data_IF_208356342175
#
_entry.id   IF_208356342175
#
_cell.length_a   1.000
_cell.length_b   1.000
_cell.length_c   1.000
_cell.angle_alpha   90.00
_cell.angle_beta   90.00
_cell.angle_gamma   90.00
#
_symmetry.space_group_name_H-M   'P 1'
#
loop_
_entity.id
_entity.type
_entity.pdbx_description
1 polymer ?
#
# COMPACT_ATOMS: atom_id res chain seq x y z
N UNK A 1 0.24 12.53 -47.27
CA UNK A 1 0.33 11.94 -45.72
C UNK A 1 0.54 10.73 -46.58
N UNK A 2 0.35 10.17 -47.66
CA UNK A 2 0.84 8.80 -48.34
C UNK A 2 2.35 8.52 -48.45
N UNK A 3 3.30 9.73 -49.08
CA UNK A 3 4.29 9.30 -49.13
C UNK A 3 5.03 9.05 -47.50
N UNK A 4 4.90 8.88 -46.42
CA UNK A 4 5.48 9.03 -45.46
C UNK A 4 5.30 7.60 -44.85
N UNK A 5 4.01 6.96 -45.20
CA UNK A 5 3.92 5.53 -44.56
C UNK A 5 4.52 4.62 -45.63
N UNK A 6 4.83 4.96 -47.04
CA UNK A 6 5.61 3.96 -47.55
C UNK A 6 7.05 3.43 -47.26
N UNK A 7 7.84 4.36 -45.96
CA UNK A 7 9.04 3.93 -45.62
C UNK A 7 8.79 2.75 -44.61
N UNK A 8 7.67 2.33 -44.21
CA UNK A 8 7.20 1.27 -43.21
C UNK A 8 6.84 -0.28 -43.84
N UNK A 9 6.60 0.00 -44.96
CA UNK A 9 5.88 -0.80 -45.94
C UNK A 9 7.20 -1.03 -46.76
N UNK A 10 8.01 -1.11 -46.64
CA UNK A 10 9.38 -1.44 -47.74
C UNK A 10 9.89 -2.32 -46.90
N UNK A 11 10.21 -3.58 -47.97
CA UNK A 11 10.62 -4.91 -47.13
C UNK A 11 12.36 -4.62 -47.30
N UNK A 12 12.57 -5.10 -46.11
CA UNK A 12 14.01 -5.27 -45.54
C UNK A 12 14.62 -6.16 -45.73
N UNK A 13 15.84 -6.15 -46.29
CA UNK A 13 16.80 -7.29 -46.45
C UNK A 13 17.09 -7.28 -44.93
N UNK A 14 16.88 -8.43 -44.01
CA UNK A 14 17.47 -8.56 -43.06
C UNK A 14 18.41 -9.84 -43.40
N UNK A 15 19.40 -10.19 -42.31
CA UNK A 15 20.23 -10.92 -42.15
C UNK A 15 18.95 -12.55 -42.20
N UNK A 16 19.86 -13.37 -42.90
CA UNK A 16 19.51 -14.55 -43.19
C UNK A 16 18.85 -15.05 -41.66
N UNK A 17 19.81 -14.71 -40.56
CA UNK A 17 19.70 -14.99 -39.18
C UNK A 17 18.04 -14.74 -38.67
N UNK A 18 17.45 -13.49 -39.14
CA UNK A 18 16.42 -13.15 -38.41
C UNK A 18 15.37 -14.26 -37.77
N UNK A 19 14.86 -14.20 -36.88
CA UNK A 19 13.47 -15.39 -36.33
C UNK A 19 12.56 -14.44 -36.50
N UNK A 20 12.00 -13.66 -36.83
CA UNK A 20 10.96 -12.69 -37.40
C UNK A 20 10.63 -12.55 -38.64
N UNK A 21 9.11 -13.35 -39.22
CA UNK A 21 8.80 -13.17 -40.12
C UNK A 21 8.15 -11.59 -40.24
N UNK A 22 8.85 -10.66 -40.21
CA UNK A 22 8.21 -9.31 -40.41
C UNK A 22 9.12 -8.66 -41.05
N UNK A 23 8.33 -7.73 -41.87
CA UNK A 23 9.02 -7.47 -43.51
C UNK A 23 9.38 -5.92 -43.20
N UNK A 24 8.63 -5.37 -41.75
CA UNK A 24 8.80 -3.85 -41.56
C UNK A 24 8.43 -3.84 -40.08
N UNK A 25 8.56 -2.92 -39.32
CA UNK A 25 8.74 -2.37 -38.00
C UNK A 25 7.51 -2.63 -37.31
N UNK A 26 6.55 -2.07 -38.28
CA UNK A 26 5.08 -2.47 -37.49
C UNK A 26 5.19 -3.62 -37.45
N UNK A 27 5.10 -4.35 -38.30
CA UNK A 27 4.83 -6.28 -38.11
C UNK A 27 5.71 -6.56 -37.39
N UNK A 28 7.19 -6.45 -37.21
CA UNK A 28 7.72 -6.97 -36.06
C UNK A 28 7.31 -6.21 -34.61
N UNK A 29 7.06 -5.31 -34.59
CA UNK A 29 5.84 -4.16 -33.19
C UNK A 29 5.28 -5.81 -32.91
N UNK A 30 4.00 -5.85 -33.75
CA UNK A 30 3.31 -6.96 -33.80
C UNK A 30 3.33 -7.95 -33.10
N UNK A 31 4.33 -8.62 -33.74
CA UNK A 31 4.73 -9.83 -33.25
C UNK A 31 5.46 -9.57 -31.58
N UNK A 32 5.54 -9.35 -30.95
CA UNK A 32 6.51 -8.28 -29.75
C UNK A 32 5.11 -8.37 -28.63
N UNK A 33 4.27 -7.86 -29.26
CA UNK A 33 2.84 -7.42 -28.67
C UNK A 33 1.83 -8.56 -28.55
N UNK A 34 2.04 -8.94 -29.43
CA UNK A 34 1.15 -11.00 -29.60
C UNK A 34 1.62 -11.56 -28.31
N UNK A 35 2.88 -11.33 -27.48
CA UNK A 35 3.42 -11.99 -26.44
C UNK A 35 2.71 -11.34 -24.77
N UNK A 36 1.89 -10.43 -24.87
CA UNK A 36 0.68 -9.65 -23.98
C UNK A 36 -0.45 -9.88 -24.12
N UNK A 37 -1.03 -10.59 -25.24
CA UNK A 37 -2.57 -10.61 -25.68
C UNK A 37 -3.22 -11.36 -24.68
N UNK A 38 -3.16 -11.75 -23.95
CA UNK A 38 -3.70 -12.29 -22.79
C UNK A 38 -3.85 -11.49 -21.39
N UNK A 39 -3.00 -10.28 -21.52
CA UNK A 39 -3.09 -9.54 -20.28
C UNK A 39 -3.13 -7.64 -20.87
N UNK A 40 -4.72 -7.62 -21.46
CA UNK A 40 -5.44 -6.84 -21.83
C UNK A 40 -4.51 -5.12 -21.57
N UNK A 41 -4.67 -5.06 -19.81
CA UNK A 41 -3.69 -3.65 -19.80
C UNK A 41 -2.16 -3.20 -20.36
N UNK A 42 -1.52 -4.87 -19.67
CA UNK A 42 0.15 -4.91 -20.55
C UNK A 42 -0.17 -3.97 -22.14
N UNK A 43 -1.03 -5.20 -22.98
CA UNK A 43 -1.29 -4.93 -24.14
C UNK A 43 -1.14 -3.53 -24.82
N UNK A 44 -2.55 -3.19 -24.01
CA UNK A 44 -2.82 -1.51 -24.33
C UNK A 44 -2.00 -0.53 -24.15
N UNK A 45 -1.21 -0.62 -22.40
CA UNK A 45 -0.17 0.02 -22.42
C UNK A 45 1.01 0.24 -23.62
N UNK A 46 1.64 -1.36 -23.70
CA UNK A 46 2.79 -1.36 -24.58
C UNK A 46 2.36 -0.39 -25.93
N UNK A 47 1.12 -1.36 -26.74
CA UNK A 47 0.69 -1.24 -27.36
C UNK A 47 0.66 0.92 -28.03
N UNK A 48 -0.42 1.31 -27.21
CA UNK A 48 0.06 2.79 -26.35
C UNK A 48 1.23 3.64 -26.66
N UNK A 49 2.29 2.78 -26.11
CA UNK A 49 3.74 3.54 -26.28
C UNK A 49 4.23 2.90 -27.90
N UNK A 50 4.00 2.05 -27.97
CA UNK A 50 4.95 1.33 -29.27
C UNK A 50 4.81 2.05 -30.42
N UNK A 51 2.94 2.35 -30.94
CA UNK A 51 2.26 3.13 -31.25
C UNK A 51 2.80 4.36 -31.58
N UNK A 52 3.42 5.49 -30.58
CA UNK A 52 3.61 6.78 -30.15
C UNK A 52 5.15 6.74 -30.92
N UNK A 53 5.99 5.79 -30.15
CA UNK A 53 7.18 5.62 -30.89
C UNK A 53 7.29 5.37 -32.76
N UNK A 54 6.60 4.54 -33.20
CA UNK A 54 6.55 4.43 -34.52
C UNK A 54 6.00 5.87 -35.36
N UNK A 55 4.72 6.56 -35.06
CA UNK A 55 4.64 7.88 -35.09
C UNK A 55 5.94 8.23 -35.15
N UNK A 56 6.33 8.69 -34.29
CA UNK A 56 7.35 9.54 -33.93
C UNK A 56 8.65 9.54 -34.65
N UNK A 57 8.75 8.14 -34.81
CA UNK A 57 10.18 7.90 -36.18
C UNK A 57 9.42 8.30 -37.63
N UNK A 58 7.98 7.91 -37.98
CA UNK A 58 7.70 8.37 -38.86
C UNK A 58 7.44 9.75 -39.33
N UNK A 59 7.10 10.63 -38.72
CA UNK A 59 6.55 12.56 -38.60
C UNK A 59 7.94 13.17 -38.93
N UNK A 60 8.59 13.24 -37.46
CA UNK A 60 9.76 13.31 -37.20
C UNK A 60 11.42 13.00 -37.79
N UNK A 61 11.30 12.17 -37.52
CA UNK A 61 13.01 11.56 -38.15
C UNK A 61 12.94 11.11 -39.96
N UNK A 62 11.64 10.60 -39.98
CA UNK A 62 12.01 9.65 -41.21
C UNK A 62 12.15 8.55 -41.01
N UNK A 63 12.95 7.48 -40.06
CA UNK A 63 14.31 6.41 -39.93
C UNK A 63 12.78 5.40 -39.36
N UNK A 64 13.63 4.18 -40.02
CA UNK A 64 12.98 2.75 -39.60
C UNK A 64 14.33 2.24 -38.19
N UNK A 65 13.93 1.95 -37.43
CA UNK A 65 13.96 1.32 -36.26
C UNK A 65 16.08 0.78 -36.56
N UNK A 66 16.06 0.45 -37.55
CA UNK A 66 17.50 -0.04 -37.66
C UNK A 66 18.13 1.12 -38.16
N UNK A 67 17.95 2.07 -38.53
CA UNK A 67 18.65 3.11 -39.02
C UNK A 67 18.55 3.98 -37.44
N UNK A 68 18.17 4.15 -36.63
CA UNK A 68 18.22 5.38 -35.58
C UNK A 68 19.53 5.00 -34.27
N UNK A 69 20.03 6.01 -33.96
CA UNK A 69 20.99 6.39 -33.72
C UNK A 69 20.70 6.46 -31.82
N UNK A 70 21.61 6.45 -31.16
CA UNK A 70 21.55 7.17 -29.62
C UNK A 70 20.59 8.44 -29.42
N UNK A 71 21.56 9.44 -30.97
CA UNK A 71 21.09 10.83 -30.53
C UNK A 71 19.60 11.03 -30.80
N UNK A 72 18.98 10.04 -32.04
CA UNK A 72 17.77 9.96 -32.08
C UNK A 72 17.20 9.81 -30.70
N UNK A 73 17.25 8.63 -30.19
CA UNK A 73 16.60 8.24 -29.03
C UNK A 73 16.68 8.96 -27.89
N UNK A 74 17.63 10.04 -27.64
CA UNK A 74 17.49 10.72 -26.59
C UNK A 74 16.63 11.93 -27.18
N UNK A 75 16.69 12.54 -28.28
CA UNK A 75 15.76 13.45 -29.37
C UNK A 75 14.24 13.14 -28.88
N UNK A 76 13.68 11.69 -28.97
CA UNK A 76 12.82 11.31 -28.53
C UNK A 76 12.34 11.34 -27.04
N UNK A 77 12.95 11.20 -26.08
CA UNK A 77 12.95 11.06 -25.17
C UNK A 77 12.68 12.64 -24.41
N UNK A 78 13.23 13.62 -25.04
CA UNK A 78 13.06 14.77 -24.90
C UNK A 78 11.67 15.57 -25.22
N UNK A 79 11.45 14.79 -26.75
CA UNK A 79 9.98 14.59 -26.98
C UNK A 79 8.89 14.25 -26.50
N UNK A 80 9.17 13.27 -25.78
CA UNK A 80 8.25 12.80 -24.38
C UNK A 80 7.81 14.00 -23.46
N UNK A 81 9.15 14.81 -23.08
CA UNK A 81 8.83 15.95 -21.89
C UNK A 81 8.53 17.25 -22.27
N UNK A 82 8.81 17.28 -24.26
CA UNK A 82 8.01 18.62 -24.45
C UNK A 82 7.66 18.36 -25.88
N UNK A 83 6.46 17.58 -25.98
CA UNK A 83 5.79 17.53 -27.15
C UNK A 83 4.87 18.89 -27.81
N UNK A 84 5.65 19.06 -29.22
CA UNK A 84 4.77 20.27 -29.63
C UNK A 84 2.87 20.27 -29.67
N UNK A 85 2.73 20.91 -29.86
CA UNK A 85 0.86 21.33 -29.35
C UNK A 85 0.23 20.47 -30.60
N UNK A 86 0.48 20.65 -32.02
CA UNK A 86 0.32 19.48 -33.00
C UNK A 86 0.33 17.80 -33.24
N UNK A 87 0.95 18.08 -31.66
CA UNK A 87 0.89 16.16 -31.39
C UNK A 87 0.10 16.34 -30.06
N UNK A 88 -0.57 17.04 -29.09
CA UNK A 88 -1.16 16.87 -28.15
C UNK A 88 -2.55 17.26 -28.77
N UNK A 89 -3.49 16.75 -27.59
CA UNK A 89 -4.74 16.53 -27.80
C UNK A 89 -5.49 16.82 -25.99
N UNK A 90 -7.10 17.38 -26.52
CA UNK A 90 -7.93 17.47 -25.20
C UNK A 90 -8.08 15.88 -25.00
N UNK A 91 -8.15 15.82 -23.20
CA UNK A 91 -8.94 15.46 -22.57
C UNK A 91 -10.61 15.34 -22.85
N UNK A 92 -11.38 16.26 -23.23
CA UNK A 92 -12.52 16.50 -24.23
C UNK A 92 -12.26 16.10 -25.37
N UNK A 93 -11.94 16.11 -26.11
CA UNK A 93 -11.90 15.48 -27.61
C UNK A 93 -11.48 13.69 -27.36
N UNK A 94 -10.92 13.18 -26.01
CA UNK A 94 -10.60 11.90 -26.13
C UNK A 94 -11.87 10.97 -25.66
N UNK A 95 -12.96 12.14 -24.76
CA UNK A 95 -14.06 12.02 -24.01
C UNK A 95 -15.13 11.08 -25.17
N UNK A 96 -15.40 12.78 -26.44
CA UNK A 96 -15.54 12.82 -27.06
C UNK A 96 -15.66 11.66 -28.22
N UNK A 97 -15.02 10.68 -28.03
CA UNK A 97 -14.53 9.65 -29.30
C UNK A 97 -13.93 10.08 -30.39
N UNK A 98 -13.87 11.39 -30.56
CA UNK A 98 -12.71 12.41 -31.44
C UNK A 98 -11.68 11.92 -32.57
N UNK A 99 -10.61 11.28 -30.85
CA UNK A 99 -9.68 11.05 -31.45
C UNK A 99 -8.76 10.35 -32.42
N UNK A 100 -9.63 9.30 -32.83
CA UNK A 100 -9.58 8.69 -34.43
C UNK A 100 -9.36 9.01 -36.02
N UNK A 101 -10.09 10.36 -36.18
CA UNK A 101 -9.23 10.85 -37.64
C UNK A 101 -8.25 11.72 -37.50
N UNK A 102 -7.56 12.37 -36.56
CA UNK A 102 -6.64 13.12 -36.15
C UNK A 102 -5.73 12.29 -34.66
N UNK A 103 -4.88 11.40 -35.16
CA UNK A 103 -4.03 11.13 -33.99
C UNK A 103 -3.32 11.71 -33.09
N UNK A 104 -3.47 12.19 -32.06
CA UNK A 104 -2.57 13.09 -31.48
C UNK A 104 -2.50 12.54 -29.87
N UNK A 105 -0.88 11.67 -29.66
CA UNK A 105 -0.64 10.25 -28.84
C UNK A 105 -0.70 11.29 -27.29
N UNK A 106 -0.48 12.72 -27.39
CA UNK A 106 -0.48 13.29 -26.11
C UNK A 106 -1.41 14.14 -25.07
N UNK A 107 -1.76 14.19 -24.33
CA UNK A 107 -2.25 15.37 -23.72
C UNK A 107 -2.10 16.48 -23.33
N UNK A 108 -0.12 16.27 -23.29
CA UNK A 108 0.73 17.65 -23.04
C UNK A 108 2.26 16.64 -22.14
N UNK A 109 3.35 17.16 -21.64
CA UNK A 109 4.46 16.83 -21.30
C UNK A 109 3.97 15.29 -20.25
N UNK A 110 4.87 14.66 -20.81
CA UNK A 110 4.73 13.10 -19.50
C UNK A 110 5.19 13.27 -18.38
N UNK A 111 4.09 12.60 -17.54
CA UNK A 111 4.73 13.32 -16.45
C UNK A 111 5.94 11.86 -15.91
N UNK A 112 7.32 12.24 -14.86
CA UNK A 112 8.17 11.11 -14.85
C UNK A 112 7.84 9.83 -15.03
N UNK A 113 6.73 9.40 -14.17
CA UNK A 113 6.24 7.59 -14.19
C UNK A 113 5.36 7.26 -15.31
N UNK A 114 5.14 8.45 -16.38
CA UNK A 114 4.66 7.76 -17.62
C UNK A 114 6.05 7.64 -18.68
N UNK A 115 7.04 8.73 -18.47
CA UNK A 115 8.16 8.89 -18.62
C UNK A 115 8.84 7.63 -18.86
N UNK A 116 8.68 7.19 -17.40
CA UNK A 116 9.74 6.12 -16.98
C UNK A 116 9.14 4.71 -17.67
N UNK A 117 8.03 4.41 -18.04
CA UNK A 117 6.87 3.49 -18.74
C UNK A 117 7.09 3.38 -19.98
N UNK A 118 7.26 4.53 -20.87
CA UNK A 118 7.69 4.31 -22.04
C UNK A 118 9.41 4.00 -22.20
N UNK A 119 9.88 4.38 -21.34
CA UNK A 119 11.59 4.02 -21.69
C UNK A 119 11.63 2.36 -21.49
N UNK A 120 10.80 2.16 -20.43
CA UNK A 120 11.10 0.40 -20.12
C UNK A 120 10.35 -0.41 -21.02
N UNK A 121 8.80 0.59 -21.63
CA UNK A 121 8.44 -0.38 -23.17
C UNK A 121 9.29 -0.26 -23.92
N UNK A 122 9.94 0.96 -24.29
CA UNK A 122 10.88 0.56 -25.92
C UNK A 122 12.03 -0.14 -25.10
N UNK A 123 12.77 -0.19 -24.19
CA UNK A 123 13.38 -1.19 -24.01
C UNK A 123 13.10 -2.94 -23.83
N UNK A 124 11.77 -3.08 -23.87
CA UNK A 124 11.52 -4.45 -23.48
C UNK A 124 10.62 -4.85 -24.87
N UNK A 125 11.00 -3.62 -25.95
CA UNK A 125 10.81 -4.01 -27.58
C UNK A 125 12.00 -4.17 -27.96
N UNK A 126 13.22 -3.34 -28.14
CA UNK A 126 14.31 -3.00 -28.37
C UNK A 126 14.93 -4.71 -27.71
N UNK A 127 14.93 -5.27 -26.87
CA UNK A 127 15.25 -6.07 -26.35
C UNK A 127 14.85 -7.52 -26.96
N UNK A 128 13.26 -7.67 -27.69
CA UNK A 128 13.41 -8.04 -27.89
C UNK A 128 13.23 -8.74 -29.25
N UNK A 129 13.61 -7.40 -30.26
CA UNK A 129 14.17 -7.59 -31.22
C UNK A 129 15.67 -7.65 -31.69
N UNK A 130 16.21 -7.40 -30.28
CA UNK A 130 17.70 -7.97 -30.84
C UNK A 130 18.25 -9.03 -30.42
N UNK A 131 16.76 -9.80 -30.06
CA UNK A 131 16.79 -11.37 -29.56
C UNK A 131 16.55 -12.15 -30.55
N UNK A 132 15.89 -11.36 -31.03
CA UNK A 132 15.34 -12.10 -32.75
C UNK A 132 16.15 -11.60 -33.74
N UNK A 133 17.34 -10.77 -33.65
CA UNK A 133 18.34 -10.58 -34.66
C UNK A 133 17.83 -9.62 -35.73
N UNK A 134 16.61 -8.77 -35.43
CA UNK A 134 16.29 -8.03 -36.13
C UNK A 134 16.84 -6.69 -36.07
N UNK A 135 16.96 -6.44 -34.69
CA UNK A 135 18.43 -5.37 -34.53
C UNK A 135 19.71 -6.16 -34.14
N UNK A 136 20.88 -5.28 -34.44
CA UNK A 136 22.20 -5.64 -33.93
C UNK A 136 22.61 -5.58 -32.33
N UNK A 137 21.55 -3.87 -31.85
CA UNK A 137 22.03 -3.41 -30.55
C UNK A 137 20.76 -2.95 -30.17
N UNK A 138 20.34 -2.77 -28.65
CA UNK A 138 19.68 -1.95 -28.02
C UNK A 138 20.30 -0.49 -27.78
N UNK A 139 19.84 0.76 -28.57
CA UNK A 139 20.40 1.94 -28.65
C UNK A 139 20.05 2.37 -26.95
N UNK A 140 18.68 1.98 -26.65
CA UNK A 140 18.28 2.73 -25.29
C UNK A 140 19.42 2.60 -24.30
N UNK A 141 20.22 1.29 -24.45
CA UNK A 141 20.53 0.63 -23.03
C UNK A 141 22.16 1.86 -22.93
N UNK A 142 22.23 2.67 -24.23
CA UNK A 142 23.65 3.12 -24.36
C UNK A 142 23.14 4.58 -23.29
N UNK A 143 22.09 4.93 -23.56
CA UNK A 143 21.28 6.47 -22.97
C UNK A 143 21.42 6.36 -21.31
N UNK A 144 22.40 7.65 -21.08
CA UNK A 144 22.87 7.95 -19.39
C UNK A 144 21.63 7.91 -19.02
N UNK A 145 20.63 9.15 -19.73
CA UNK A 145 19.33 9.56 -19.24
C UNK A 145 18.17 8.51 -18.83
N UNK A 146 18.25 7.56 -19.72
CA UNK A 146 16.98 6.59 -19.29
C UNK A 146 17.62 5.71 -18.32
N UNK A 147 19.06 6.02 -17.78
CA UNK A 147 19.54 4.71 -16.91
C UNK A 147 19.99 6.18 -15.41
N UNK A 148 19.43 6.84 -15.34
CA UNK A 148 19.00 8.18 -14.49
C UNK A 148 17.57 8.44 -14.13
N UNK A 149 17.00 7.52 -14.36
CA UNK A 149 15.44 7.52 -13.75
C UNK A 149 15.35 6.58 -12.99
N UNK A 150 16.14 5.70 -12.25
CA UNK A 150 15.99 5.13 -11.06
C UNK A 150 15.44 6.13 -10.25
N UNK A 151 13.74 6.28 -10.30
CA UNK A 151 13.33 6.99 -8.68
C UNK A 151 14.41 6.41 -7.50
N UNK A 152 14.59 7.63 -7.66
CA UNK A 152 15.35 8.16 -5.91
C UNK A 152 14.12 6.68 -4.70
N UNK A 153 15.06 5.63 -4.16
CA UNK A 153 14.13 5.16 -3.15
C UNK A 153 13.85 5.77 -2.28
N UNK A 154 14.21 7.02 -1.52
CA UNK A 154 13.37 8.41 -0.95
C UNK A 154 12.26 8.71 -1.61
N UNK A 155 12.54 9.42 -3.15
CA UNK A 155 11.14 9.63 -3.61
C UNK A 155 10.28 8.93 -3.77
N UNK A 156 10.41 7.38 -3.70
CA UNK A 156 9.11 6.50 -3.66
C UNK A 156 8.73 6.22 -2.13
N UNK A 157 9.69 6.35 -1.25
CA UNK A 157 8.74 6.65 0.11
C UNK A 157 8.19 7.54 0.44
N UNK A 158 8.49 8.88 0.11
CA UNK A 158 7.69 10.17 -0.01
C UNK A 158 6.21 9.69 -0.90
N UNK A 159 6.48 9.14 -1.72
CA UNK A 159 5.02 8.99 -2.54
C UNK A 159 4.24 8.16 -1.85
N UNK A 160 4.80 6.90 -1.07
CA UNK A 160 3.59 6.26 -0.26
C UNK A 160 3.41 6.70 0.88
N UNK A 161 4.36 7.85 1.56
CA UNK A 161 3.70 8.33 2.42
C UNK A 161 2.59 9.43 2.31
N UNK A 162 3.24 9.97 1.64
CA UNK A 162 1.96 10.90 1.54
C UNK A 162 0.71 10.65 0.84
N UNK A 163 0.35 9.28 0.86
CA UNK A 163 -0.73 8.23 0.13
C UNK A 163 -1.30 7.50 1.72
N UNK A 164 -0.30 7.50 3.02
CA UNK A 164 -0.75 7.62 4.29
C UNK A 164 -1.69 8.08 4.88
N UNK A 165 -2.85 7.82 5.35
CA UNK A 165 -3.72 8.85 5.94
C UNK A 165 -3.38 8.84 7.46
N UNK A 166 -3.67 10.64 8.28
CA UNK A 166 -3.41 10.44 9.31
C UNK A 166 -4.79 9.36 9.84
N UNK A 167 -4.43 10.01 11.41
CA UNK A 167 -5.38 9.33 12.56
C UNK A 167 -6.69 9.75 12.41
N UNK A 168 -7.12 11.14 12.40
CA UNK A 168 -8.28 12.16 12.31
C UNK A 168 -8.84 12.11 10.48
N UNK A 169 -7.75 11.79 9.38
CA UNK A 169 -8.44 11.70 8.29
C UNK A 169 -8.62 10.22 7.82
N UNK A 170 -8.05 9.03 8.66
CA UNK A 170 -8.74 7.86 8.71
C UNK A 170 -10.15 7.65 9.37
N UNK A 171 -10.00 8.80 10.45
CA UNK A 171 -11.35 8.72 11.33
C UNK A 171 -12.63 9.06 10.31
N UNK A 172 -12.09 10.23 9.95
CA UNK A 172 -12.98 11.00 8.83
C UNK A 172 -13.60 9.80 7.37
N UNK A 173 -12.68 9.22 6.91
CA UNK A 173 -13.19 8.33 6.49
C UNK A 173 -14.38 7.23 6.85
N UNK A 174 -13.50 6.58 7.75
CA UNK A 174 -14.87 5.82 8.90
C UNK A 174 -16.22 6.25 9.44
N UNK A 175 -16.21 7.98 9.78
CA UNK A 175 -17.40 8.40 10.01
C UNK A 175 -18.34 8.54 9.02
N UNK A 176 -17.53 8.81 7.69
CA UNK A 176 -18.45 9.09 6.28
C UNK A 176 -19.35 7.68 5.93
N UNK A 177 -18.51 6.44 6.04
CA UNK A 177 -18.87 5.34 6.36
C UNK A 177 -19.41 4.80 6.98
N UNK A 178 -20.07 5.68 8.13
CA UNK A 178 -21.18 4.96 9.08
C UNK A 178 -22.59 5.70 9.10
N UNK A 179 -22.31 7.37 8.62
CA UNK A 179 -23.16 8.02 8.30
C UNK A 179 -23.70 8.37 6.76
N UNK A 180 -23.36 7.31 6.06
CA UNK A 180 -24.11 6.72 4.56
C UNK A 180 -25.44 7.01 4.60
N UNK A 181 -26.68 7.48 3.76
CA UNK A 181 -27.75 7.62 3.96
C UNK A 181 -28.66 6.25 4.61
N UNK A 182 -29.54 6.10 4.63
CA UNK A 182 -30.81 5.12 4.99
C UNK A 182 -31.71 5.19 4.91
N UNK A 183 -32.46 6.39 3.60
CA UNK A 183 -33.87 6.75 4.13
C UNK A 183 -34.16 6.03 3.10
N UNK A 184 -33.98 5.11 1.99
CA UNK A 184 -34.41 4.84 0.70
C UNK A 184 -33.62 3.12 1.04
N UNK A 185 -34.73 2.13 -0.11
CA UNK A 185 -33.91 0.92 -0.14
C UNK A 185 -32.28 1.00 -0.60
N UNK A 186 -32.52 1.77 -1.74
CA UNK A 186 -31.06 2.38 -2.44
C UNK A 186 -29.95 2.78 -1.84
N UNK A 187 -30.27 3.84 -0.61
CA UNK A 187 -29.55 3.84 0.16
C UNK A 187 -28.84 3.01 1.02
N UNK A 188 -30.15 2.08 1.79
CA UNK A 188 -29.22 1.02 2.59
C UNK A 188 -28.54 -0.03 2.00
N UNK A 189 -28.42 -0.23 -0.02
CA UNK A 189 -28.36 -1.42 -0.02
C UNK A 189 -26.41 -0.52 -0.97
N UNK A 190 -26.77 0.97 -0.95
CA UNK A 190 -25.49 1.68 -1.35
C UNK A 190 -24.27 1.40 0.24
N UNK A 191 -25.03 1.50 1.33
CA UNK A 191 -24.10 1.49 2.64
C UNK A 191 -23.87 0.26 2.78
N UNK A 192 -24.41 -0.72 2.69
CA UNK A 192 -23.94 -2.10 3.12
C UNK A 192 -22.93 -2.43 2.32
N UNK A 193 -23.30 -2.26 0.87
CA UNK A 193 -22.04 -2.96 -0.11
C UNK A 193 -20.91 -1.81 0.22
N UNK A 194 -21.39 -0.63 0.47
CA UNK A 194 -19.62 0.11 0.92
C UNK A 194 -19.25 -0.14 1.66
N UNK A 195 -19.79 -0.77 3.04
CA UNK A 195 -18.98 -0.85 3.91
C UNK A 195 -18.39 -2.19 4.08
N UNK A 196 -18.95 -3.25 3.37
CA UNK A 196 -18.06 -4.47 3.14
C UNK A 196 -17.54 -4.14 1.85
N UNK A 197 -17.52 -3.69 1.15
CA UNK A 197 -16.22 -3.75 -0.13
C UNK A 197 -14.89 -2.55 0.86
N UNK A 198 -14.85 -1.52 1.12
CA UNK A 198 -14.20 -1.37 2.59
C UNK A 198 -13.32 -2.25 3.69
N UNK A 199 -14.40 -3.14 4.01
CA UNK A 199 -13.87 -4.09 4.69
C UNK A 199 -13.34 -5.15 4.14
N UNK A 200 -13.81 -5.43 2.64
CA UNK A 200 -12.93 -6.38 2.13
C UNK A 200 -11.00 -5.77 1.46
N UNK A 201 -11.43 -4.46 1.44
CA UNK A 201 -9.95 -3.51 0.39
C UNK A 201 -9.17 -3.31 1.90
N UNK A 202 -9.32 -3.06 3.19
CA UNK A 202 -8.43 -2.67 4.19
C UNK A 202 -8.13 -3.91 4.61
N UNK A 203 -9.10 -5.22 5.62
CA UNK A 203 -8.97 -5.97 6.23
C UNK A 203 -8.34 -6.98 5.60
N UNK A 204 -8.59 -7.49 4.57
CA UNK A 204 -7.85 -8.55 3.20
C UNK A 204 -6.54 -7.64 2.73
N UNK A 205 -6.61 -6.25 2.38
CA UNK A 205 -5.90 -5.75 1.74
C UNK A 205 -5.83 -6.41 0.59
N UNK A 206 -7.11 -6.45 -0.02
CA UNK A 206 -7.52 -6.94 -1.61
C UNK A 206 -7.24 -5.47 -2.57
N UNK A 207 -6.65 -6.29 -3.67
CA UNK A 207 -6.53 -5.39 -4.74
C UNK A 207 -8.63 -4.79 -5.58
N UNK A 208 -8.53 -3.61 -5.95
CA UNK A 208 -9.97 -3.73 -6.14
C UNK A 208 -10.60 -4.76 -7.41
N UNK A 209 -9.84 -4.62 -8.47
CA UNK A 209 -9.89 -6.56 -9.09
C UNK A 209 -9.97 -7.42 -9.40
N UNK A 210 -9.16 -7.51 -7.86
CA UNK A 210 -9.44 -9.08 -6.99
C UNK A 210 -10.72 -8.95 -5.71
N UNK A 211 -11.51 -8.17 -5.34
CA UNK A 211 -12.55 -7.62 -5.02
C UNK A 211 -14.00 -7.83 -5.91
N UNK A 212 -13.24 -7.35 -7.31
CA UNK A 212 -14.31 -7.83 -8.46
C UNK A 212 -14.92 -8.91 -9.55
N UNK A 213 -13.34 -9.79 -9.13
CA UNK A 213 -13.18 -10.84 -10.04
C UNK A 213 -13.58 -12.05 -9.02
N UNK A 214 -13.49 -11.89 -7.91
CA UNK A 214 -13.64 -13.25 -7.07
C UNK A 214 -14.94 -13.72 -6.69
N UNK A 215 -15.40 -15.11 -6.45
CA UNK A 215 -16.94 -15.08 -5.82
C UNK A 215 -17.08 -15.54 -4.48
N UNK A 216 -17.88 -15.98 -3.78
CA UNK A 216 -18.10 -16.26 -2.44
C UNK A 216 -17.37 -17.57 -1.93
N UNK A 217 -16.93 -18.50 -2.91
CA UNK A 217 -16.10 -19.50 -3.04
C UNK A 217 -14.83 -19.53 -2.38
N UNK A 218 -14.40 -18.17 -2.26
CA UNK A 218 -13.12 -17.68 -1.42
C UNK A 218 -13.04 -17.38 -0.22
N UNK A 219 -13.87 -17.52 0.38
CA UNK A 219 -14.64 -17.51 1.28
C UNK A 219 -14.29 -19.06 2.15
N UNK A 220 -13.28 -19.68 2.40
CA UNK A 220 -13.16 -21.18 2.85
C UNK A 220 -13.12 -21.28 4.71
N UNK A 221 -13.63 -22.11 5.24
CA UNK A 221 -12.79 -22.57 6.51
C UNK A 221 -11.94 -23.96 6.15
N UNK A 222 -10.72 -23.91 7.54
CA UNK A 222 -9.56 -24.44 6.88
C UNK A 222 -9.48 -24.98 9.06
N UNK A 223 -9.41 -25.87 9.25
CA UNK A 223 -9.22 -26.23 10.51
C UNK A 223 -10.00 -25.27 11.68
N UNK A 224 -11.19 -25.13 11.05
CA UNK A 224 -11.87 -24.09 12.18
C UNK A 224 -12.00 -22.83 12.11
N UNK A 225 -10.91 -22.27 11.37
CA UNK A 225 -10.67 -20.81 10.79
C UNK A 225 -10.72 -20.59 9.25
N UNK A 226 -11.18 -19.23 9.48
CA UNK A 226 -11.67 -18.81 8.21
C UNK A 226 -10.59 -18.21 7.02
N UNK A 227 -10.72 -18.67 6.01
CA UNK A 227 -9.46 -18.12 4.97
C UNK A 227 -10.05 -17.58 3.58
N UNK A 228 -9.48 -16.65 3.10
CA UNK A 228 -9.90 -16.14 1.78
C UNK A 228 -8.95 -16.56 0.85
N UNK A 229 -9.24 -17.28 0.00
CA UNK A 229 -8.24 -17.50 -1.39
C UNK A 229 -8.25 -17.13 -2.23
N UNK A 230 -6.95 -16.18 -3.11
CA UNK A 230 -7.15 -15.24 -3.86
C UNK A 230 -6.06 -15.84 -4.97
N UNK A 231 -6.31 -15.65 -6.45
CA UNK A 231 -5.43 -16.16 -7.25
C UNK A 231 -4.68 -14.89 -7.14
N UNK A 232 -3.03 -15.13 -6.98
CA UNK A 232 -2.24 -13.79 -7.21
C UNK A 232 -1.73 -13.60 -8.32
N UNK A 233 -0.86 -12.00 -8.67
CA UNK A 233 -0.29 -12.37 -9.83
C UNK A 233 0.31 -13.45 -10.46
N UNK A 234 0.17 -13.81 -11.21
CA UNK A 234 0.79 -15.12 -12.08
C UNK A 234 0.50 -16.09 -12.04
N UNK A 235 -0.75 -16.25 -11.28
CA UNK A 235 -1.82 -17.27 -11.09
C UNK A 235 -1.30 -18.09 -9.87
N UNK A 236 -0.42 -17.39 -9.25
CA UNK A 236 -0.12 -18.14 -8.06
C UNK A 236 -1.25 -18.20 -6.63
N UNK A 237 -1.58 -19.38 -6.05
CA UNK A 237 -2.24 -19.19 -4.80
C UNK A 237 -1.81 -18.74 -3.90
N UNK A 238 -3.32 -18.05 -3.04
CA UNK A 238 -2.48 -17.29 -1.93
C UNK A 238 -3.95 -17.33 -1.49
N UNK A 239 -3.39 -17.59 0.49
CA UNK A 239 -4.83 -17.76 1.25
C UNK A 239 -4.46 -16.43 2.44
N UNK A 240 -5.20 -15.60 2.56
CA UNK A 240 -5.28 -14.62 3.36
C UNK A 240 -6.39 -15.01 4.66
N UNK A 241 -6.01 -14.73 5.94
CA UNK A 241 -6.94 -15.00 7.26
C UNK A 241 -8.06 -13.70 7.63
N UNK A 242 -9.05 -14.70 7.72
CA UNK A 242 -10.18 -13.59 7.92
C UNK A 242 -10.55 -13.36 9.33
N UNK A 243 -10.62 -12.28 9.56
CA UNK A 243 -10.78 -11.65 11.09
C UNK A 243 -12.28 -11.83 11.17
N UNK A 244 -12.34 -11.95 12.92
CA UNK A 244 -13.92 -11.69 13.22
C UNK A 244 -14.91 -10.30 12.74
N UNK A 245 -14.02 -9.30 12.65
CA UNK A 245 -14.36 -8.16 12.26
C UNK A 245 -15.09 -8.13 10.77
N UNK A 246 -14.17 -9.00 9.85
CA UNK A 246 -14.73 -9.16 8.52
C UNK A 246 -15.87 -10.29 8.51
N UNK A 247 -16.14 -11.16 9.05
CA UNK A 247 -17.15 -12.21 9.11
C UNK A 247 -18.45 -11.32 9.62
N UNK A 248 -18.39 -10.08 10.68
CA UNK A 248 -19.39 -9.62 10.78
C UNK A 248 -20.05 -8.73 9.55
N UNK A 249 -19.23 -8.09 8.73
CA UNK A 249 -19.42 -7.56 7.31
C UNK A 249 -19.86 -8.21 6.33
N UNK A 250 -19.48 -9.58 6.09
CA UNK A 250 -19.76 -11.30 5.30
C UNK A 250 -21.09 -11.29 5.90
N UNK A 251 -21.69 -11.61 7.22
CA UNK A 251 -22.63 -11.77 7.36
C UNK A 251 -24.14 -10.56 6.79
N UNK A 252 -23.59 -9.52 7.35
CA UNK A 252 -24.60 -8.51 6.86
C UNK A 252 -24.90 -8.11 5.62
N UNK A 253 -23.35 -8.24 4.83
CA UNK A 253 -23.85 -8.07 3.67
C UNK A 253 -24.85 -8.97 2.63
N UNK A 254 -24.40 -10.19 3.21
CA UNK A 254 -24.81 -11.72 2.67
C UNK A 254 -26.62 -11.36 2.89
N UNK A 255 -26.40 -11.32 4.43
CA UNK A 255 -28.12 -11.28 4.70
C UNK A 255 -28.54 -10.29 3.73
N UNK A 256 -28.60 -8.84 3.73
CA UNK A 256 -29.08 -7.85 2.86
C UNK A 256 -29.22 -8.55 1.45
N UNK A 257 -28.92 -9.24 0.87
CA UNK A 257 -28.93 -10.10 -0.25
C UNK A 257 -29.40 -10.98 0.07
N UNK A 258 -30.17 -11.75 1.21
CA UNK A 258 -31.17 -12.46 1.26
C UNK A 258 -30.46 -13.96 1.34
N UNK A 259 -29.07 -14.07 1.47
CA UNK A 259 -28.60 -15.25 1.39
C UNK A 259 -28.12 -15.88 3.32
N UNK A 260 -27.89 -17.15 3.15
CA UNK A 260 -27.37 -17.54 4.75
C UNK A 260 -25.56 -16.70 4.80
N UNK A 261 -25.74 -16.78 6.21
CA UNK A 261 -24.69 -15.55 6.90
C UNK A 261 -23.57 -15.81 6.14
N UNK A 262 -22.90 -17.46 6.20
CA UNK A 262 -21.67 -17.89 5.90
C UNK A 262 -21.74 -18.27 4.52
N UNK A 263 -20.75 -18.08 3.45
CA UNK A 263 -20.87 -18.77 2.12
C UNK A 263 -20.84 -20.15 2.10
N UNK A 264 -20.75 -20.87 1.16
CA UNK A 264 -20.78 -22.05 0.90
C UNK A 264 -19.59 -22.49 -0.04
N UNK A 265 -19.18 -23.28 -0.07
CA UNK A 265 -17.24 -23.37 -0.86
C UNK A 265 -17.30 -23.76 -1.80
N UNK A 266 -18.98 -24.15 -2.63
CA UNK A 266 -19.14 -23.80 -3.94
C UNK A 266 -20.16 -22.82 -4.68
N UNK A 267 -20.43 -21.92 -3.97
CA UNK A 267 -21.06 -20.41 -4.21
C UNK A 267 -20.10 -20.13 -5.22
N UNK A 268 -20.48 -19.62 -6.28
CA UNK A 268 -19.97 -18.81 -7.16
C UNK A 268 -20.42 -17.91 -7.83
N UNK A 269 -21.62 -17.22 -7.03
CA UNK A 269 -21.75 -16.29 -7.23
C UNK A 269 -20.83 -14.89 -6.74
N UNK A 270 -20.56 -13.39 -7.62
CA UNK A 270 -19.72 -12.38 -7.23
C UNK A 270 -19.89 -12.15 -6.06
N UNK A 271 -18.55 -11.24 -5.29
CA UNK A 271 -18.75 -11.04 -4.06
C UNK A 271 -19.64 -9.83 -3.99
N UNK A 272 -19.43 -9.11 -4.92
CA UNK A 272 -20.43 -7.43 -4.83
C UNK A 272 -21.15 -7.01 -6.10
N UNK A 273 -22.55 -8.00 -6.03
CA UNK A 273 -23.51 -8.06 -7.16
C UNK A 273 -24.49 -6.43 -7.11
N UNK A 274 -24.79 -5.96 -8.09
CA UNK A 274 -25.73 -5.38 -8.10
C UNK A 274 -27.27 -6.17 -7.83
N UNK A 275 -27.94 -5.24 -6.79
CA UNK A 275 -28.97 -6.13 -6.39
C UNK A 275 -30.66 -6.04 -7.57
N UNK A 276 -30.75 -5.42 -8.36
CA UNK A 276 -31.61 -4.92 -9.81
C UNK A 276 -31.16 -5.86 -10.29
N UNK A 277 -30.06 -6.17 -10.96
CA UNK A 277 -29.37 -7.34 -11.82
C UNK A 277 -29.01 -8.52 -11.68
N UNK A 278 -28.28 -8.95 -10.30
CA UNK A 278 -27.94 -10.02 -10.38
C UNK A 278 -26.45 -9.94 -10.38
N UNK A 279 -25.45 -9.19 -11.71
CA UNK A 279 -24.32 -8.76 -11.70
C UNK A 279 -23.85 -8.51 -11.51
N UNK A 280 -22.06 -8.71 -11.24
CA UNK A 280 -21.13 -8.38 -10.80
C UNK A 280 -20.90 -6.75 -11.22
N UNK A 281 -20.90 -5.65 -10.02
CA UNK A 281 -20.06 -4.92 -10.53
C UNK A 281 -18.67 -4.73 -11.22
N UNK A 282 -19.49 -3.55 -12.39
CA UNK A 282 -18.18 -3.38 -13.22
C UNK A 282 -16.69 -2.62 -12.28
N UNK A 283 -15.40 -2.72 -12.07
CA UNK A 283 -14.32 -2.25 -11.65
C UNK A 283 -14.17 -0.74 -11.47
N UNK A 284 -14.50 0.14 -12.13
CA UNK A 284 -15.04 1.51 -12.29
C UNK A 284 -15.97 2.07 -11.33
N UNK A 285 -16.97 1.14 -10.88
CA UNK A 285 -18.04 1.59 -10.49
C UNK A 285 -17.77 1.46 -8.87
N UNK A 286 -16.86 0.23 -8.85
CA UNK A 286 -16.32 -0.03 -7.36
C UNK A 286 -15.15 0.96 -7.29
N UNK A 287 -14.72 1.40 -8.03
CA UNK A 287 -13.53 2.40 -7.79
C UNK A 287 -14.00 3.62 -7.49
N UNK A 288 -15.31 4.25 -7.92
CA UNK A 288 -15.77 5.49 -7.91
C UNK A 288 -16.70 5.08 -6.30
N UNK A 289 -17.15 4.31 -6.04
CA UNK A 289 -17.30 4.47 -4.35
C UNK A 289 -16.55 4.67 -3.46
N UNK A 290 -15.21 3.54 -3.83
CA UNK A 290 -14.16 4.34 -2.98
C UNK A 290 -14.02 5.77 -3.15
N UNK A 291 -13.69 6.25 -4.04
CA UNK A 291 -13.59 7.53 -4.70
C UNK A 291 -14.63 8.38 -3.81
N UNK A 292 -15.89 8.41 -4.00
CA UNK A 292 -16.75 8.63 -3.41
C UNK A 292 -17.06 9.59 -1.90
N UNK A 293 -16.17 8.38 -0.87
CA UNK A 293 -16.25 8.13 0.07
C UNK A 293 -14.52 9.12 0.65
N UNK A 294 -14.09 9.44 0.03
CA UNK A 294 -12.95 10.08 0.10
C UNK A 294 -13.28 11.36 -0.13
N UNK A 295 -13.66 11.78 -1.34
CA UNK A 295 -14.90 12.95 -1.77
C UNK A 295 -15.31 13.65 -0.46
N UNK A 296 -16.29 12.64 0.24
CA UNK A 296 -17.40 13.10 1.32
C UNK A 296 -15.73 13.24 2.52
N UNK A 297 -15.56 12.62 2.47
CA UNK A 297 -14.54 12.28 3.98
C UNK A 297 -13.74 14.03 3.59
N UNK A 298 -13.21 14.50 2.55
CA UNK A 298 -12.37 15.79 2.33
C UNK A 298 -13.01 16.94 2.74
N UNK A 299 -14.61 16.92 2.62
CA UNK A 299 -15.50 17.84 2.88
C UNK A 299 -15.35 18.17 4.48
N UNK A 300 -14.76 17.47 5.33
CA UNK A 300 -14.61 17.84 6.90
C UNK A 300 -13.71 18.61 7.25
N UNK A 301 -12.50 18.42 6.46
CA UNK A 301 -11.10 19.52 6.18
C UNK A 301 -10.86 20.70 5.62
N UNK A 302 -12.65 22.01 6.03
CA UNK A 302 -12.15 22.84 5.19
C UNK A 302 -11.25 24.08 5.59
N UNK A 303 -10.63 23.62 6.67
CA UNK A 303 -9.28 24.46 7.34
C UNK A 303 -8.39 24.36 7.01
N UNK A 304 -7.92 22.64 6.32
CA UNK A 304 -6.93 22.20 5.37
C UNK A 304 -7.09 21.60 4.27
N UNK A 305 -6.62 23.01 3.55
CA UNK A 305 -6.65 22.45 1.54
C UNK A 305 -5.58 21.18 1.58
N UNK A 306 -4.83 21.08 2.31
CA UNK A 306 -4.06 19.89 2.08
C UNK A 306 -4.50 18.77 2.53
N UNK A 307 -4.97 18.38 3.42
CA UNK A 307 -5.98 17.35 3.96
C UNK A 307 -7.04 17.34 2.84
N UNK A 308 -7.79 18.14 2.35
CA UNK A 308 -9.00 18.19 1.78
C UNK A 308 -8.51 17.59 -0.11
N UNK A 309 -7.29 18.23 -0.13
CA UNK A 309 -6.70 17.84 -1.89
C UNK A 309 -6.24 16.10 -1.69
N UNK A 310 -6.05 16.14 -0.49
CA UNK A 310 -5.12 14.43 -0.24
C UNK A 310 -6.38 13.50 -0.35
N UNK A 311 -7.26 13.96 0.73
CA UNK A 311 -9.06 13.04 0.56
C UNK A 311 -9.24 12.97 -0.54
N UNK A 312 -9.26 13.56 -1.28
CA UNK A 312 -10.11 13.92 -3.14
C UNK A 312 -9.26 12.99 -3.75
N UNK A 313 -7.78 12.83 -3.50
CA UNK A 313 -6.98 11.69 -3.86
C UNK A 313 -7.29 10.36 -3.70
N UNK A 314 -8.09 10.07 -2.68
CA UNK A 314 -7.91 8.88 -2.27
C UNK A 314 -8.86 7.69 -3.24
N UNK A 315 -8.07 6.37 -3.05
CA UNK A 315 -8.15 5.34 -3.61
C UNK A 315 -8.13 3.83 -3.54
N UNK A 316 -8.49 2.96 -3.91
CA UNK A 316 -8.79 1.56 -3.37
C UNK A 316 -7.07 1.07 -2.63
N UNK A 317 -6.27 1.32 -3.68
CA UNK A 317 -5.21 1.21 -3.01
C UNK A 317 -4.49 1.94 -1.99
N UNK A 318 -4.95 3.50 -1.50
CA UNK A 318 -4.51 3.71 -0.07
C UNK A 318 -5.13 2.65 1.26
N UNK A 319 -5.94 1.94 0.79
CA UNK A 319 -6.76 1.21 1.71
C UNK A 319 -5.59 -0.16 2.00
N UNK A 320 -5.37 -0.59 0.82
CA UNK A 320 -4.16 -1.41 1.07
C UNK A 320 -2.54 -0.68 1.53
N UNK A 321 -2.35 0.19 1.53
CA UNK A 321 -1.43 0.56 2.24
C UNK A 321 -1.55 1.04 3.55
N UNK A 322 -2.74 1.00 4.27
CA UNK A 322 -3.42 1.55 5.18
C UNK A 322 -3.38 0.14 6.03
N UNK A 323 -3.53 -1.23 5.23
CA UNK A 323 -4.13 -2.51 5.76
C UNK A 323 -2.67 -2.66 5.91
N UNK A 324 -1.78 -2.26 5.16
CA UNK A 324 0.51 -3.17 5.52
C UNK A 324 0.49 -2.23 6.87
N UNK A 325 0.24 -0.89 6.98
CA UNK A 325 1.19 -0.37 7.63
C UNK A 325 0.61 -0.62 9.30
N UNK A 326 -0.72 -0.76 9.18
CA UNK A 326 -2.03 -1.11 10.69
C UNK A 326 -1.47 -2.86 11.15
N UNK A 327 -1.20 -3.55 10.01
CA UNK A 327 -0.77 -4.85 10.22
C UNK A 327 0.26 -5.06 11.07
N UNK A 328 1.14 -3.54 10.25
CA UNK A 328 2.84 -3.85 11.51
C UNK A 328 2.88 -3.42 12.11
N UNK A 329 1.59 -2.21 12.71
CA UNK A 329 1.83 -1.37 13.83
C UNK A 329 0.69 -2.66 14.99
N UNK A 330 0.40 -3.70 14.36
CA UNK A 330 -0.31 -4.90 14.94
C UNK A 330 0.59 -5.83 15.61
N UNK A 331 1.78 -5.66 15.36
CA UNK A 331 3.00 -6.13 15.32
C UNK A 331 3.22 -7.61 14.88
N UNK A 332 2.64 -7.72 13.20
CA UNK A 332 3.04 -8.65 12.18
C UNK A 332 4.08 -8.59 11.84
N UNK A 333 4.73 -9.79 11.45
CA UNK A 333 6.14 -9.83 11.02
C UNK A 333 5.72 -9.14 9.32
N UNK A 334 6.68 -8.97 8.83
CA UNK A 334 7.48 -8.11 7.40
C UNK A 334 6.87 -9.50 6.27
N UNK A 335 7.32 -10.52 6.61
CA UNK A 335 7.25 -11.79 5.75
C UNK A 335 5.21 -12.30 5.84
N UNK A 336 4.44 -11.76 7.14
CA UNK A 336 3.17 -12.50 7.14
C UNK A 336 2.91 -11.03 6.32
N UNK A 337 3.06 -10.08 6.26
CA UNK A 337 2.29 -8.84 5.97
C UNK A 337 2.75 -8.86 4.18
N UNK A 338 3.96 -9.61 3.67
CA UNK A 338 4.80 -9.56 2.45
C UNK A 338 3.19 -10.94 2.15
N UNK A 339 2.87 -12.24 2.49
CA UNK A 339 2.57 -13.19 2.16
C UNK A 339 1.09 -12.56 1.98
N UNK A 340 0.23 -12.14 2.81
CA UNK A 340 -1.10 -11.66 3.13
C UNK A 340 -1.67 -10.36 1.76
N UNK A 341 -0.29 -9.43 1.68
CA UNK A 341 -0.36 -8.67 0.84
C UNK A 341 0.26 -9.17 -0.85
N UNK A 342 0.48 -10.42 -0.86
CA UNK A 342 1.17 -11.18 -1.93
C UNK A 342 1.86 -10.17 -2.92
N UNK A 343 2.89 -9.65 -1.98
CA UNK A 343 4.04 -8.48 -2.87
C UNK A 343 4.97 -9.18 -3.37
N UNK A 344 5.01 -9.59 -4.32
CA UNK A 344 6.51 -10.19 -5.24
C UNK A 344 7.54 -9.87 -4.72
N UNK A 345 7.56 -8.79 -4.19
CA UNK A 345 9.14 -8.51 -2.99
C UNK A 345 8.80 -7.94 -2.40
N UNK A 346 9.53 -8.23 -0.95
CA UNK A 346 9.76 -7.27 0.77
C UNK A 346 10.23 -6.17 -0.01
N UNK A 347 11.12 -5.44 -0.71
CA UNK A 347 11.14 -3.86 -1.33
C UNK A 347 9.87 -3.39 -1.30
N UNK A 348 8.85 -4.20 -1.87
CA UNK A 348 7.43 -3.31 -1.84
C UNK A 348 6.61 -3.49 -0.82
N UNK A 349 7.56 -4.19 0.18
CA UNK A 349 6.74 -3.97 1.98
C UNK A 349 7.41 -3.29 2.66
N UNK A 350 8.98 -3.19 2.59
CA UNK A 350 9.41 -1.95 3.69
C UNK A 350 8.97 -0.60 3.19
N UNK A 351 8.46 -0.60 2.16
CA UNK A 351 8.11 0.75 1.76
C UNK A 351 6.94 1.38 2.54
N UNK A 352 5.99 0.66 3.33
CA UNK A 352 5.32 1.06 4.29
C UNK A 352 5.96 0.97 5.78
N UNK A 353 6.94 0.98 5.76
CA UNK A 353 8.36 1.03 7.08
C UNK A 353 8.16 2.65 7.78
N UNK A 354 7.29 3.17 8.08
CA UNK A 354 7.90 4.33 8.90
C UNK A 354 8.58 4.40 10.12
N UNK A 355 7.91 2.99 10.85
CA UNK A 355 8.42 2.91 12.35
C UNK A 355 9.49 2.56 12.42
N UNK A 356 10.03 1.76 11.30
CA UNK A 356 11.61 1.53 11.06
C UNK A 356 12.79 2.57 11.70
N UNK A 357 12.47 3.89 10.96
CA UNK A 357 13.23 4.31 11.31
C UNK A 357 13.32 4.93 12.42
N UNK A 358 12.94 5.15 13.37
CA UNK A 358 12.57 5.03 15.14
C UNK A 358 12.58 4.08 15.47
N UNK A 359 11.96 2.80 15.14
CA UNK A 359 12.45 1.79 15.78
C UNK A 359 13.93 1.09 15.62
N UNK A 360 14.80 1.64 14.33
CA UNK A 360 16.08 1.46 14.32
C UNK A 360 17.10 2.06 14.84
N UNK A 361 16.42 3.53 14.68
CA UNK A 361 17.27 4.82 15.99
C UNK A 361 17.26 3.99 17.88
N UNK A 362 15.95 3.44 17.97
CA UNK A 362 15.87 2.92 19.24
C UNK A 362 16.78 1.54 19.11
N UNK A 363 16.67 0.96 18.25
CA UNK A 363 17.29 -0.36 18.22
C UNK A 363 18.82 0.04 18.20
N UNK A 364 19.30 0.77 17.88
CA UNK A 364 20.65 1.95 17.56
C UNK A 364 21.34 2.14 18.98
N UNK A 365 20.23 3.10 19.42
CA UNK A 365 20.64 3.13 20.69
C UNK A 365 20.92 2.42 22.29
N UNK A 366 20.51 1.27 21.68
CA UNK A 366 20.67 0.00 22.51
C UNK A 366 21.98 -1.42 22.26
N UNK A 367 22.31 -1.01 21.49
CA UNK A 367 24.01 -1.53 21.13
C UNK A 367 24.64 -0.88 22.36
N UNK A 368 24.85 -1.76 23.06
CA UNK A 368 26.15 -1.43 24.28
C UNK A 368 27.18 -2.13 23.71
N UNK A 369 28.18 -1.26 23.83
CA UNK A 369 29.55 -1.69 23.19
C UNK A 369 30.51 -2.22 24.39
N UNK A 370 30.36 -3.01 25.57
CA UNK A 370 30.14 -2.96 26.46
C UNK A 370 31.16 -4.58 26.96
N UNK A 371 31.75 -5.34 25.58
CA UNK A 371 32.53 -6.33 26.32
C UNK A 371 33.81 -6.39 25.56
N UNK A 372 34.22 -5.08 24.83
CA UNK A 372 35.44 -5.42 24.08
C UNK A 372 36.74 -4.11 24.67
N UNK A 373 36.29 -3.31 25.40
CA UNK A 373 37.57 -2.26 26.01
C UNK A 373 37.01 -2.09 27.34
N UNK A 374 37.64 -2.65 28.61
CA UNK A 374 38.08 -1.70 29.66
C UNK A 374 38.36 -0.34 29.57
N UNK A 375 37.56 0.32 29.96
CA UNK A 375 37.73 1.40 29.73
C UNK A 375 37.77 1.84 31.40
N UNK A 376 39.27 1.98 31.73
CA UNK A 376 39.70 1.92 33.16
C UNK A 376 39.04 3.68 33.45
N UNK A 377 37.53 3.73 33.94
CA UNK A 377 37.29 4.77 34.01
C UNK A 377 36.73 4.48 35.80
N UNK A 378 37.80 4.51 37.09
CA UNK A 378 37.87 4.62 38.25
C UNK A 378 37.07 5.85 38.65
N UNK A 379 36.08 6.01 38.78
CA UNK A 379 35.68 6.94 39.44
C UNK A 379 34.13 7.63 39.13
N UNK A 380 33.40 6.25 38.26
CA UNK A 380 31.61 6.52 37.93
C UNK A 380 31.02 5.75 38.77
N UNK A 381 30.51 5.84 39.66
CA UNK A 381 29.19 4.83 40.31
C UNK A 381 28.47 4.45 39.10
N UNK A 382 28.00 3.02 39.13
CA UNK A 382 27.05 2.55 37.71
C UNK A 382 25.89 3.73 37.97
N UNK A 383 25.71 4.44 36.57
CA UNK A 383 24.37 5.24 37.30
C UNK A 383 22.98 4.19 36.70
N UNK A 384 22.07 4.20 38.12
CA UNK A 384 20.81 3.52 38.30
C UNK A 384 20.07 3.92 37.04
N UNK A 385 19.77 3.23 36.35
CA UNK A 385 18.43 3.34 35.23
C UNK A 385 17.01 3.45 35.83
N UNK A 386 16.49 4.43 35.85
CA UNK A 386 15.18 4.20 36.26
C UNK A 386 14.09 4.45 35.62
N UNK A 387 13.18 2.94 35.37
CA UNK A 387 12.01 3.01 34.46
C UNK A 387 10.67 3.74 35.36
N UNK A 388 10.53 4.78 34.26
CA UNK A 388 9.28 5.50 35.45
C UNK A 388 8.31 5.15 34.24
N UNK A 389 7.20 4.66 34.75
CA UNK A 389 5.41 4.60 34.13
C UNK A 389 4.56 5.38 35.01
N UNK A 390 4.33 6.25 33.99
CA UNK A 390 2.96 6.68 34.45
C UNK A 390 1.60 6.20 34.34
N UNK A 391 1.02 5.83 35.30
CA UNK A 391 -0.39 5.02 34.93
C UNK A 391 -1.73 5.91 35.61
N UNK A 392 -2.58 5.61 34.39
CA UNK A 392 -4.01 6.40 35.20
C UNK A 392 -4.77 5.35 35.54
N UNK A 393 -5.57 5.55 36.71
CA UNK A 393 -6.33 4.27 37.02
C UNK A 393 -8.08 4.86 37.15
N UNK A 394 -8.98 4.44 37.08
CA UNK A 394 -10.38 4.91 37.09
C UNK A 394 -11.21 4.16 38.35
N UNK A 395 -11.56 5.63 40.05
CA UNK A 395 -12.52 4.56 40.20
C UNK A 395 -12.11 3.72 41.25
N UNK A 396 -12.57 3.07 42.13
CA UNK A 396 -12.26 2.01 43.04
C UNK A 396 -12.02 0.99 42.53
N UNK A 397 -12.39 0.59 41.33
CA UNK A 397 -12.22 -0.84 40.39
C UNK A 397 -10.93 -1.34 40.02
N UNK A 398 -10.55 0.60 39.26
CA UNK A 398 -9.68 0.75 39.07
C UNK A 398 -8.35 0.68 40.62
N UNK A 399 -8.16 1.22 41.29
CA UNK A 399 -7.79 0.81 42.64
C UNK A 399 -7.70 -1.03 42.76
N UNK A 400 -8.80 -1.58 42.52
CA UNK A 400 -8.57 -2.96 42.77
C UNK A 400 -7.58 -3.34 41.93
N UNK A 401 -7.52 -3.21 40.25
CA UNK A 401 -7.13 -3.77 38.98
C UNK A 401 -5.54 -2.98 39.47
N UNK A 402 -4.94 -1.80 39.98
CA UNK A 402 -3.65 -1.52 40.15
C UNK A 402 -2.87 -2.42 40.90
N UNK A 403 -3.65 -2.64 41.98
CA UNK A 403 -3.36 -3.64 43.49
C UNK A 403 -2.89 -4.92 42.72
N UNK A 404 -4.09 -5.45 41.89
CA UNK A 404 -3.65 -6.83 41.24
C UNK A 404 -2.35 -6.67 40.50
N UNK A 405 -2.32 -5.11 39.94
CA UNK A 405 -1.19 -5.17 38.15
C UNK A 405 0.08 -5.45 39.62
N UNK A 406 0.58 -4.48 40.95
CA UNK A 406 1.66 -4.75 41.27
C UNK A 406 1.80 -5.72 42.34
N UNK A 407 1.14 -6.68 42.71
CA UNK A 407 1.44 -8.20 43.21
C UNK A 407 1.72 -9.04 42.52
N UNK A 408 0.90 -8.80 40.88
CA UNK A 408 1.49 -9.79 39.81
C UNK A 408 2.76 -9.47 39.36
N UNK A 409 3.18 -8.43 39.46
CA UNK A 409 4.78 -8.01 39.39
C UNK A 409 5.79 -8.61 39.96
N UNK A 410 4.94 -8.46 41.72
CA UNK A 410 6.02 -8.57 42.44
C UNK A 410 5.97 -10.14 42.41
N UNK A 411 4.66 -11.27 41.77
CA UNK A 411 5.27 -12.57 41.75
C UNK A 411 6.14 -13.31 40.57
N UNK A 412 6.04 -12.67 39.24
CA UNK A 412 6.08 -13.21 38.04
C UNK A 412 7.79 -12.42 37.16
N UNK A 413 7.61 -11.18 37.61
CA UNK A 413 8.90 -10.23 36.97
C UNK A 413 9.94 -10.39 37.79
N UNK A 414 9.43 -10.51 39.00
CA UNK A 414 10.76 -9.86 39.92
C UNK A 414 12.24 -11.02 40.70
N UNK A 415 12.19 -12.10 39.65
CA UNK A 415 13.68 -12.96 39.94
C UNK A 415 14.87 -12.26 39.87
N UNK A 416 14.98 -11.45 38.94
CA UNK A 416 16.04 -10.31 38.58
C UNK A 416 16.16 -8.96 38.98
N UNK A 417 15.28 -8.51 39.84
CA UNK A 417 15.12 -7.40 39.91
C UNK A 417 15.29 -6.76 41.31
N UNK A 418 16.04 -5.46 41.55
CA UNK A 418 15.81 -5.06 42.97
C UNK A 418 15.23 -3.74 42.91
N UNK A 419 13.77 -3.81 43.60
CA UNK A 419 12.83 -3.39 43.71
C UNK A 419 13.03 -1.98 44.80
N UNK A 420 12.97 -0.88 44.54
CA UNK A 420 13.27 0.29 45.52
C UNK A 420 11.79 0.79 45.26
N UNK A 421 11.14 0.94 46.20
CA UNK A 421 9.64 1.41 46.14
C UNK A 421 10.12 2.66 46.57
N UNK A 422 9.63 4.02 46.04
CA UNK A 422 9.72 5.27 46.50
C UNK A 422 9.18 5.55 47.73
N UNK A 423 7.92 5.03 47.85
CA UNK A 423 7.04 4.65 48.95
C UNK A 423 6.67 3.84 49.33
N UNK A 424 6.20 3.57 50.62
CA UNK A 424 5.72 1.94 50.77
C UNK A 424 4.20 1.96 49.87
N UNK A 425 3.82 0.73 49.92
CA UNK A 425 2.72 0.55 49.01
C UNK A 425 1.07 1.03 49.79
N UNK A 426 1.35 1.08 50.93
CA UNK A 426 0.36 1.70 51.97
C UNK A 426 0.24 2.95 51.69
N UNK A 427 1.50 4.01 51.38
CA UNK A 427 1.17 5.21 51.32
C UNK A 427 1.03 5.92 49.65
N UNK A 428 1.09 4.33 48.92
CA UNK A 428 0.55 5.20 47.52
C UNK A 428 -0.95 4.68 47.24
N UNK A 429 -1.62 3.85 48.33
CA UNK A 429 -3.38 3.78 48.75
C UNK A 429 -3.41 4.84 49.47
N UNK A 430 -2.90 5.23 50.69
CA UNK A 430 -3.50 6.26 51.03
C UNK A 430 -3.87 7.91 50.25
N UNK A 431 -2.77 8.01 49.45
CA UNK A 431 -2.99 9.10 48.50
C UNK A 431 -4.08 8.71 47.56
N UNK A 432 -3.68 7.35 46.99
CA UNK A 432 -4.91 7.09 45.80
C UNK A 432 -6.25 7.66 46.65
N UNK A 433 -6.86 7.09 47.56
CA UNK A 433 -7.73 7.36 48.47
C UNK A 433 -8.12 8.63 48.91
N UNK A 434 -7.35 9.63 48.35
CA UNK A 434 -7.54 11.47 49.08
C UNK A 434 -7.98 11.51 47.65
N UNK A 435 -7.34 11.21 46.24
CA UNK A 435 -7.77 11.84 45.26
C UNK A 435 -9.34 11.75 44.54
N UNK A 436 -10.50 12.58 44.67
CA UNK A 436 -11.71 12.17 45.14
C UNK A 436 -12.25 12.68 43.65
N UNK A 437 -11.52 12.84 42.60
CA UNK A 437 -11.83 13.07 41.22
C UNK A 437 -10.73 13.08 40.08
N UNK A 438 -11.12 12.07 39.61
CA UNK A 438 -9.77 11.55 38.14
C UNK A 438 -8.87 11.12 38.50
N UNK A 439 -8.63 10.05 38.83
CA UNK A 439 -7.13 9.34 38.47
C UNK A 439 -5.69 10.06 38.82
N UNK A 440 -5.52 9.36 40.61
CA UNK A 440 -3.67 9.68 40.70
C UNK A 440 -3.00 8.87 39.09
N UNK A 441 -1.83 10.08 39.17
CA UNK A 441 -1.19 9.51 38.49
C UNK A 441 -0.03 9.12 39.49
N UNK A 442 0.10 7.39 38.95
CA UNK A 442 1.70 7.20 39.86
C UNK A 442 2.60 7.01 38.87
N UNK A 443 3.88 6.91 40.01
CA UNK A 443 5.02 7.00 39.21
C UNK A 443 6.04 5.80 40.14
N UNK A 444 5.81 4.84 38.97
CA UNK A 444 6.74 3.38 39.73
C UNK A 444 8.15 3.58 39.19
N UNK A 445 9.10 3.52 40.20
CA UNK A 445 10.10 3.52 39.77
C UNK A 445 11.00 2.27 40.16
N UNK A 446 11.82 1.73 39.04
CA UNK A 446 12.46 0.33 39.00
C UNK A 446 14.18 0.48 38.50
N UNK A 447 14.79 -0.23 39.03
CA UNK A 447 16.16 -0.47 38.49
C UNK A 447 16.43 -1.48 38.09
N UNK A 448 16.68 -1.46 36.39
CA UNK A 448 16.59 -2.34 35.92
C UNK A 448 18.03 -2.57 35.61
N UNK A 449 18.45 -3.94 35.33
CA UNK A 449 19.95 -4.03 34.60
C UNK A 449 19.74 -4.42 32.90
N UNK A 450 18.32 -5.42 32.24
CA UNK A 450 17.85 -5.41 31.29
C UNK A 450 16.80 -4.58 31.14
N UNK A 451 16.59 -3.25 30.61
CA UNK A 451 15.54 -2.46 30.44
C UNK A 451 14.20 -2.69 29.28
N UNK A 452 14.50 -3.45 28.18
CA UNK A 452 13.91 -3.25 27.16
C UNK A 452 12.82 -4.54 26.52
N UNK A 453 13.46 -5.46 27.59
CA UNK A 453 12.76 -6.82 27.66
C UNK A 453 11.52 -6.94 28.46
N UNK A 454 11.64 -5.92 29.85
CA UNK A 454 10.84 -5.94 30.87
C UNK A 454 10.03 -5.33 30.94
N UNK A 455 9.97 -3.68 30.21
CA UNK A 455 9.43 -2.57 29.79
C UNK A 455 8.21 -3.79 29.34
N UNK A 456 8.98 -4.50 27.99
CA UNK A 456 7.32 -4.63 26.56
C UNK A 456 6.58 -5.71 27.94
N UNK A 457 6.86 -6.61 28.91
CA UNK A 457 6.04 -7.68 29.83
C UNK A 457 5.29 -6.23 30.61
N UNK A 458 5.74 -5.55 30.84
CA UNK A 458 5.06 -4.56 31.63
C UNK A 458 3.91 -3.78 31.05
N UNK A 459 4.56 -3.22 29.97
CA UNK A 459 3.34 -2.85 29.09
C UNK A 459 2.29 -3.96 28.84
N UNK A 460 2.58 -5.08 28.25
CA UNK A 460 1.74 -6.01 28.14
C UNK A 460 0.62 -6.24 29.17
N UNK A 461 0.92 -6.25 30.81
CA UNK A 461 0.58 -6.67 31.46
C UNK A 461 -0.54 -5.33 32.22
N UNK A 462 -0.16 -4.40 32.36
CA UNK A 462 -1.10 -3.05 31.92
C UNK A 462 -1.96 -3.20 30.69
N UNK A 463 -2.12 -3.63 29.76
CA UNK A 463 -2.77 -3.76 28.73
C UNK A 463 -4.01 -4.69 29.41
N UNK A 464 -3.63 -5.72 29.57
CA UNK A 464 -4.50 -6.36 30.00
C UNK A 464 -5.36 -6.40 31.44
N UNK A 465 -5.32 -5.42 31.88
CA UNK A 465 -6.05 -4.49 32.73
C UNK A 465 -7.42 -3.26 32.50
N UNK A 466 -8.23 -3.62 32.33
CA UNK A 466 -9.31 -2.67 31.74
C UNK A 466 -9.73 -1.67 32.62
N UNK A 467 -9.45 -1.37 33.53
CA UNK A 467 -9.44 -0.54 34.74
C UNK A 467 -7.96 0.75 34.81
N UNK A 468 -7.09 0.27 34.06
CA UNK A 468 -5.80 1.04 33.83
C UNK A 468 -5.21 1.23 32.55
N UNK A 469 -4.98 2.76 32.85
CA UNK A 469 -4.01 3.24 31.41
C UNK A 469 -2.75 3.49 31.57
N UNK A 470 -2.02 2.92 30.71
CA UNK A 470 -0.27 3.79 30.44
C UNK A 470 -0.72 4.57 29.79
N UNK A 471 -0.06 6.23 30.57
CA UNK A 471 0.30 7.47 29.97
C UNK A 471 1.27 7.38 29.31
N UNK A 472 2.36 6.74 30.32
CA UNK A 472 3.64 7.15 29.23
C UNK A 472 4.57 6.07 30.11
N UNK A 473 5.70 5.59 29.28
CA UNK A 473 7.27 5.08 29.84
C UNK A 473 8.13 6.00 29.69
N UNK A 474 8.92 6.14 29.94
CA UNK A 474 10.16 6.81 30.21
C UNK A 474 11.10 6.40 30.95
N UNK A 475 12.69 5.99 30.22
CA UNK A 475 13.71 6.27 31.21
C UNK A 475 14.42 7.12 31.89
N UNK A 476 14.87 7.32 32.84
CA UNK A 476 15.71 8.11 33.36
C UNK A 476 16.71 7.74 33.50
N UNK A 477 17.95 8.18 33.06
CA UNK A 477 19.44 7.74 32.97
C UNK A 477 19.97 8.68 34.52
#
# INVERSE_FOLDING_TARGET
MEAKIDLYTQSRAYSNDCLLEANNDIQATSKWLNLYKDKVTTYNTYKREAMRFILWCTYETGKNFTALKVDDLEEYLEFLQNPPPSWCTTRAAIRAGKSFGSWMPFIGPLRLSAYQCSVRVLNSLFNYLVQADYLRTNPIKLIRAANKFTIDSEDRKYQVWSRMLEADEWEAILQVLNTLPTKTKEDIDLKIRTQFLFACLYLLGLRIHEVAGHSWNAFRQKDGKWWFFVKGKGDKPAHIPVNDQLLEYVKAYRQHLGKDAFPAAYEEDPLIVSRKTGKAYQLRILYNMVKDVGLKASLQFEHSKHKQEKLRKFSPHWLRHMAASHQYKAGMSMSMIQENLRHASVNTTRIYLHSEDEARHFAIQNIIFNNCVSIDASGIAPQEQILMLKIKSKGIDGQKSFARFITSLEQNVLRNVQFKAVKSMDVMLEEFAQTDKFGGVYVTQYVIDEIQAEADVLIKMIQREAEIRLLSVSVKI
#
